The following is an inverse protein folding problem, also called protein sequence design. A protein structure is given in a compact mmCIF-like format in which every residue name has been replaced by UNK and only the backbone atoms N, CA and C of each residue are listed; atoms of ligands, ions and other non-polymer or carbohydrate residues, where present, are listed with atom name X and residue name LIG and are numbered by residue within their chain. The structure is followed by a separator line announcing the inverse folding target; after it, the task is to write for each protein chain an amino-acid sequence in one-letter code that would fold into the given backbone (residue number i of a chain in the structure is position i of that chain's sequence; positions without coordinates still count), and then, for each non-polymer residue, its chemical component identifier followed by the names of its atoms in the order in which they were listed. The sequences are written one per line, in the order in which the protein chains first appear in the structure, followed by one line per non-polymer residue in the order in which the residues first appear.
data_IF_544719609572
#
_entry.id   IF_544719609572
#
_cell.length_a   1.000
_cell.length_b   1.000
_cell.length_c   1.000
_cell.angle_alpha   90.00
_cell.angle_beta   90.00
_cell.angle_gamma   90.00
#
_symmetry.space_group_name_H-M   'P 1'
#
loop_
_entity.id
_entity.type
_entity.pdbx_description
1 polymer ?
#
# COMPACT_ATOMS: atom_id res chain seq x y z
N UNK A 1 14.13 -11.56 35.68
CA UNK A 1 14.26 -11.29 34.31
C UNK A 1 12.94 -12.24 33.81
N UNK A 2 13.53 -13.46 33.55
CA UNK A 2 12.75 -14.51 32.66
C UNK A 2 11.03 -14.84 33.61
N UNK A 3 10.86 -14.57 34.27
CA UNK A 3 9.58 -14.43 34.92
C UNK A 3 8.93 -12.88 34.39
N UNK A 4 8.88 -11.82 34.29
CA UNK A 4 8.47 -10.56 33.96
C UNK A 4 8.37 -11.05 32.36
N UNK A 5 9.24 -11.29 31.05
CA UNK A 5 9.41 -11.32 30.36
C UNK A 5 8.18 -12.67 29.81
N UNK A 6 8.06 -14.03 30.74
CA UNK A 6 6.87 -14.34 30.11
C UNK A 6 5.52 -13.83 30.62
N UNK A 7 5.30 -13.06 31.51
CA UNK A 7 4.40 -11.93 32.02
C UNK A 7 4.02 -11.05 30.66
N UNK A 8 4.65 -10.49 30.31
CA UNK A 8 4.75 -9.55 29.10
C UNK A 8 4.12 -10.39 27.80
N UNK A 9 4.76 -11.56 27.24
CA UNK A 9 4.39 -12.39 26.44
C UNK A 9 3.26 -13.03 26.42
N UNK A 10 2.57 -12.94 27.86
CA UNK A 10 1.18 -13.97 27.98
C UNK A 10 0.43 -12.96 27.65
N UNK A 11 0.47 -11.14 28.06
CA UNK A 11 -0.20 -10.04 27.93
C UNK A 11 -0.44 -9.73 26.46
N UNK A 12 0.74 -9.36 25.78
CA UNK A 12 0.89 -9.84 24.43
C UNK A 12 0.09 -10.96 23.71
N UNK A 13 0.28 -12.01 24.04
CA UNK A 13 -0.46 -13.15 23.38
C UNK A 13 -2.38 -12.54 23.50
N UNK A 14 -2.55 -12.62 24.63
CA UNK A 14 -4.06 -12.38 25.24
C UNK A 14 -4.34 -10.91 24.85
N UNK A 15 -3.79 -10.13 24.34
CA UNK A 15 -4.40 -8.62 23.54
C UNK A 15 -4.25 -8.67 22.29
N UNK A 16 -3.54 -9.60 21.61
CA UNK A 16 -3.55 -10.30 20.34
C UNK A 16 -4.76 -10.93 19.89
N UNK A 17 -5.07 -11.89 20.54
CA UNK A 17 -6.00 -12.56 20.61
C UNK A 17 -7.32 -12.27 20.66
N UNK A 18 -7.50 -11.09 21.58
CA UNK A 18 -8.80 -10.33 21.05
C UNK A 18 -8.79 -9.12 20.13
N UNK A 19 -8.17 -9.21 19.27
CA UNK A 19 -7.70 -8.10 18.42
C UNK A 19 -8.28 -8.23 17.20
N UNK A 20 -8.71 -7.58 15.96
CA UNK A 20 -9.83 -8.05 15.12
C UNK A 20 -8.43 -7.50 13.77
N UNK A 21 -7.57 -6.18 14.16
CA UNK A 21 -6.26 -5.89 13.24
C UNK A 21 -5.53 -5.21 13.92
N UNK A 22 -4.10 -5.79 13.48
CA UNK A 22 -2.51 -5.45 14.18
C UNK A 22 -2.37 -4.35 12.85
N UNK A 23 -2.04 -3.41 13.16
CA UNK A 23 -1.01 -2.61 12.32
C UNK A 23 0.43 -2.23 12.85
N UNK A 24 0.92 -2.99 11.75
CA UNK A 24 2.60 -2.88 12.56
C UNK A 24 3.55 -2.63 11.51
N UNK A 25 5.00 -2.61 11.73
CA UNK A 25 6.48 -2.49 10.30
C UNK A 25 6.49 -4.10 10.30
N UNK A 26 7.47 -4.03 9.29
CA UNK A 26 8.09 -5.03 8.80
C UNK A 26 8.57 -5.91 9.99
N UNK A 27 9.01 -5.02 10.40
CA UNK A 27 10.52 -5.42 11.73
C UNK A 27 9.45 -5.92 12.78
N UNK A 28 8.25 -5.60 13.24
CA UNK A 28 7.23 -5.85 14.37
C UNK A 28 6.71 -7.04 13.87
N UNK A 29 5.87 -7.01 13.10
CA UNK A 29 5.81 -8.05 12.37
C UNK A 29 6.42 -9.77 12.32
N UNK A 30 7.42 -9.48 11.96
CA UNK A 30 9.31 -10.46 12.03
C UNK A 30 9.14 -11.07 13.27
N UNK A 31 9.18 -9.87 14.44
CA UNK A 31 9.69 -9.94 16.13
C UNK A 31 8.21 -10.58 16.64
N UNK A 32 6.74 -10.65 16.45
CA UNK A 32 5.69 -10.89 17.05
C UNK A 32 5.97 -12.79 16.09
N UNK A 33 6.06 -12.92 14.94
CA UNK A 33 5.69 -14.27 14.48
C UNK A 33 7.18 -15.07 15.03
N UNK A 34 8.44 -14.48 15.30
CA UNK A 34 9.79 -15.31 16.33
C UNK A 34 9.70 -15.56 17.41
N UNK A 35 8.76 -14.54 18.15
CA UNK A 35 8.07 -15.19 19.65
C UNK A 35 7.12 -16.45 19.92
N UNK A 36 6.15 -16.44 18.13
CA UNK A 36 5.39 -17.20 18.60
C UNK A 36 4.03 -16.39 18.92
N UNK A 37 3.95 -15.04 18.89
CA UNK A 37 3.08 -14.05 19.37
C UNK A 37 1.84 -14.09 19.06
N UNK A 38 1.67 -14.06 17.75
CA UNK A 38 0.83 -14.23 16.48
C UNK A 38 0.36 -14.98 15.30
N UNK A 39 -0.28 -15.44 14.81
CA UNK A 39 -0.66 -15.86 13.47
C UNK A 39 -1.79 -15.54 13.08
N UNK A 40 -2.01 -14.69 11.84
CA UNK A 40 -3.20 -13.39 11.27
C UNK A 40 -3.56 -14.86 10.43
N UNK A 41 -4.90 -14.59 9.92
CA UNK A 41 -5.39 -15.69 8.93
C UNK A 41 -4.86 -14.80 7.24
N UNK A 42 -5.34 -13.72 7.50
CA UNK A 42 -5.01 -12.81 6.18
C UNK A 42 -3.87 -11.50 6.68
N UNK A 43 -3.19 -11.10 5.69
CA UNK A 43 -1.95 -10.29 5.78
C UNK A 43 -2.24 -9.14 4.97
N UNK A 44 -2.46 -7.86 5.02
CA UNK A 44 -1.89 -6.93 4.03
C UNK A 44 -0.76 -5.71 4.12
N UNK A 45 -0.17 -6.27 3.04
CA UNK A 45 1.06 -5.09 2.84
C UNK A 45 0.75 -4.16 2.08
N UNK A 46 0.60 -3.15 2.59
CA UNK A 46 0.82 -1.76 1.87
C UNK A 46 1.70 -0.85 2.00
N UNK A 47 1.86 -0.06 0.64
CA UNK A 47 3.35 0.68 0.01
C UNK A 47 4.19 -0.40 -0.38
N UNK A 48 3.68 -1.30 -0.69
CA UNK A 48 4.86 -2.48 -1.09
C UNK A 48 5.64 -2.77 -1.86
N UNK A 49 5.39 -1.43 -2.87
CA UNK A 49 6.67 -1.06 -4.05
C UNK A 49 7.58 -0.42 -3.80
N UNK A 50 7.68 0.04 -2.26
CA UNK A 50 8.71 0.64 -1.19
C UNK A 50 9.70 -0.22 -0.88
N UNK A 51 9.26 -1.43 -0.72
CA UNK A 51 9.85 -2.61 -0.15
C UNK A 51 10.92 -3.86 -0.95
N UNK A 52 11.79 -4.17 -0.22
CA UNK A 52 12.47 -5.17 -1.37
C UNK A 52 11.30 -6.90 -1.02
N UNK A 53 11.36 -7.36 -1.68
CA UNK A 53 10.81 -8.23 -2.11
C UNK A 53 10.83 -9.32 -1.05
N UNK A 54 12.18 -9.60 -0.90
CA UNK A 54 13.05 -10.40 0.65
C UNK A 54 12.62 -10.25 1.44
N UNK A 55 11.66 -8.69 2.31
CA UNK A 55 10.76 -8.29 3.49
C UNK A 55 9.03 -8.87 2.99
N UNK A 56 9.27 -8.34 2.07
CA UNK A 56 7.83 -9.41 1.27
C UNK A 56 7.00 -10.92 1.66
N UNK A 57 8.50 -11.67 1.10
CA UNK A 57 8.51 -13.42 1.02
C UNK A 57 8.70 -13.32 2.39
N UNK A 58 9.51 -12.79 3.34
CA UNK A 58 9.31 -13.62 4.34
C UNK A 58 8.38 -13.38 5.44
N UNK A 59 7.69 -12.00 5.38
CA UNK A 59 6.09 -12.24 6.10
C UNK A 59 5.48 -12.97 5.44
N UNK A 60 5.71 -13.76 4.11
CA UNK A 60 4.86 -14.88 3.75
C UNK A 60 5.55 -16.03 4.54
N UNK A 61 6.74 -16.63 4.00
CA UNK A 61 6.90 -17.72 5.14
C UNK A 61 6.82 -17.70 6.58
N UNK A 62 6.96 -16.24 7.41
CA UNK A 62 7.05 -16.66 8.53
C UNK A 62 5.29 -16.32 8.93
N UNK A 63 4.67 -15.77 8.13
CA UNK A 63 3.31 -15.58 8.74
C UNK A 63 2.24 -16.91 8.30
N UNK A 64 3.33 -17.87 7.70
CA UNK A 64 1.88 -18.53 6.67
C UNK A 64 0.60 -17.97 7.03
N UNK A 65 0.10 -17.00 6.32
CA UNK A 65 -1.40 -16.30 6.17
C UNK A 65 -2.04 -17.34 4.69
N UNK A 66 -3.24 -17.41 5.10
CA UNK A 66 -4.04 -17.72 4.04
C UNK A 66 -4.33 -17.18 3.24
N UNK A 67 -4.13 -15.70 3.01
CA UNK A 67 -4.45 -14.75 2.29
C UNK A 67 -3.47 -13.42 2.59
N UNK A 68 -2.75 -13.14 1.26
CA UNK A 68 -1.92 -12.16 1.36
C UNK A 68 -2.24 -10.92 0.37
N UNK A 69 -2.45 -9.79 0.47
CA UNK A 69 -3.27 -8.67 -0.60
C UNK A 69 -1.79 -7.74 -0.09
N UNK A 70 -1.59 -7.27 -1.36
CA UNK A 70 -0.19 -6.49 -1.67
C UNK A 70 -0.51 -5.41 -2.40
N UNK A 71 -0.52 -4.24 -2.09
CA UNK A 71 -1.30 -2.72 -2.60
C UNK A 71 0.28 -1.72 -2.36
N UNK A 72 0.35 -1.35 -3.47
CA UNK A 72 1.31 -0.45 -3.87
C UNK A 72 1.54 -0.06 -5.49
N UNK A 73 2.18 0.91 -6.12
CA UNK A 73 2.55 1.71 -7.03
C UNK A 73 3.86 1.50 -7.41
N UNK A 74 4.33 0.39 -8.38
CA UNK A 74 5.52 0.37 -8.75
C UNK A 74 6.01 1.71 -9.76
N UNK A 75 5.62 2.57 -9.89
CA UNK A 75 5.85 3.75 -10.65
C UNK A 75 5.85 5.45 -9.61
N UNK A 76 5.73 4.86 -8.21
CA UNK A 76 6.25 5.93 -7.29
C UNK A 76 7.58 5.18 -7.18
N UNK A 77 8.08 5.34 -5.72
CA UNK A 77 9.07 5.06 -4.90
C UNK A 77 9.43 3.31 -4.99
N UNK A 78 10.64 3.39 -6.01
CA UNK A 78 11.42 2.35 -5.32
C UNK A 78 12.40 2.21 -4.72
N UNK A 79 12.34 0.70 -3.69
CA UNK A 79 13.10 -0.09 -2.80
C UNK A 79 14.03 1.48 -2.21
N UNK A 80 14.81 1.08 -1.19
CA UNK A 80 15.99 1.87 -0.65
C UNK A 80 16.75 0.72 -1.40
N UNK A 81 18.33 1.48 -1.82
CA UNK A 81 19.12 0.74 -1.71
C UNK A 81 20.51 1.38 -2.09
N UNK A 82 21.49 1.52 -0.55
CA UNK A 82 22.57 2.29 -0.69
C UNK A 82 23.62 2.12 -1.64
N UNK A 83 23.57 0.89 -1.83
CA UNK A 83 24.95 0.11 -3.32
C UNK A 83 24.12 0.96 -4.93
N UNK A 84 23.09 1.36 -4.84
CA UNK A 84 22.30 1.99 -6.16
C UNK A 84 22.47 3.52 -5.76
N UNK A 85 22.18 3.86 -4.59
CA UNK A 85 21.56 5.16 -4.50
C UNK A 85 22.92 5.91 -4.43
N UNK A 86 23.66 5.50 -3.24
CA UNK A 86 25.16 6.25 -3.17
C UNK A 86 26.27 6.06 -4.54
N UNK A 87 26.77 7.36 -5.35
CA UNK A 87 27.56 7.87 -6.28
C UNK A 87 28.62 7.75 -5.57
N UNK A 88 29.40 6.54 -5.62
CA UNK A 88 30.91 5.86 -5.18
C UNK A 88 31.43 6.73 -6.02
N UNK A 89 32.29 7.55 -5.42
CA UNK A 89 33.18 8.82 -5.62
C UNK A 89 34.18 7.45 -5.01
N UNK A 90 35.10 7.42 -6.20
CA UNK A 90 36.00 6.57 -6.29
C UNK A 90 36.97 5.79 -5.50
N UNK A 91 37.22 6.60 -3.89
CA UNK A 91 37.29 6.22 -2.62
C UNK A 91 37.05 5.47 -1.81
N UNK A 92 35.66 4.99 -2.35
CA UNK A 92 35.14 4.46 -1.14
C UNK A 92 35.47 2.71 -1.40
N UNK A 93 36.50 2.38 -1.17
CA UNK A 93 36.83 0.85 -1.29
C UNK A 93 35.63 0.30 -0.97
N UNK A 94 35.35 0.50 0.75
CA UNK A 94 34.90 -0.41 1.48
C UNK A 94 33.30 -0.67 0.80
N UNK A 95 32.12 0.17 -0.18
CA UNK A 95 31.22 0.56 -0.88
C UNK A 95 31.56 -0.42 -2.11
N UNK A 96 32.78 -0.51 -2.25
CA UNK A 96 32.98 -1.13 -3.80
C UNK A 96 32.90 -2.68 -3.53
N UNK A 97 32.99 -3.20 -2.28
CA UNK A 97 33.11 -4.74 -2.01
C UNK A 97 31.58 -4.81 -1.56
N UNK A 98 30.54 -4.22 -1.49
CA UNK A 98 29.48 -4.26 -1.00
C UNK A 98 28.74 -3.92 -2.72
N UNK A 99 29.29 -4.36 -3.95
CA UNK A 99 28.50 -4.11 -4.97
C UNK A 99 28.02 -5.78 -5.40
N UNK A 100 26.90 -5.57 -5.01
CA UNK A 100 25.96 -6.89 -5.36
C UNK A 100 25.54 -6.76 -7.12
N UNK A 101 26.23 -7.71 -8.15
CA UNK A 101 26.25 -7.96 -9.25
C UNK A 101 24.39 -8.15 -9.34
N UNK A 102 23.31 -8.08 -8.20
CA UNK A 102 22.09 -8.30 -8.22
C UNK A 102 21.75 -6.99 -7.71
N UNK A 103 22.18 -5.86 -7.53
CA UNK A 103 21.19 -4.58 -6.96
C UNK A 103 20.15 -4.52 -7.71
N UNK A 104 20.30 -4.40 -9.19
CA UNK A 104 19.16 -4.22 -9.73
C UNK A 104 18.07 -5.07 -9.77
N UNK A 105 18.46 -6.43 -9.64
CA UNK A 105 17.22 -7.13 -9.30
C UNK A 105 16.47 -7.26 -8.14
N UNK A 106 17.28 -6.95 -7.49
CA UNK A 106 17.03 -6.39 -5.52
C UNK A 106 16.01 -5.12 -5.31
N UNK A 107 16.15 -4.44 -6.56
CA UNK A 107 15.23 -3.07 -6.47
C UNK A 107 14.20 -3.09 -7.03
N UNK A 108 13.62 -4.02 -7.62
CA UNK A 108 12.72 -5.14 -8.31
C UNK A 108 11.67 -5.28 -7.38
N UNK A 109 10.73 -4.73 -7.53
CA UNK A 109 9.43 -4.41 -6.22
C UNK A 109 8.69 -5.75 -6.66
N UNK A 110 8.36 -6.58 -5.50
CA UNK A 110 7.28 -7.79 -5.85
C UNK A 110 6.33 -7.45 -6.52
N UNK A 111 5.38 -6.35 -6.22
CA UNK A 111 4.00 -5.71 -7.33
C UNK A 111 4.34 -6.02 -9.07
N UNK A 112 6.01 -5.38 -9.01
CA UNK A 112 6.19 -5.13 -10.49
C UNK A 112 6.33 -6.58 -10.81
N UNK A 113 6.92 -7.60 -10.26
CA UNK A 113 7.24 -8.80 -10.85
C UNK A 113 5.51 -9.92 -10.62
N UNK A 114 4.99 -9.50 -9.92
CA UNK A 114 3.17 -9.88 -9.90
C UNK A 114 2.55 -9.35 -11.31
N UNK A 115 2.67 -7.89 -11.45
CA UNK A 115 2.08 -7.53 -12.66
C UNK A 115 2.65 -8.03 -14.16
N UNK A 116 4.21 -7.99 -14.18
CA UNK A 116 4.84 -8.83 -15.31
C UNK A 116 4.44 -10.20 -15.50
N UNK A 117 4.42 -11.15 -14.65
CA UNK A 117 4.35 -12.56 -14.51
C UNK A 117 2.57 -13.03 -14.42
N UNK A 118 1.50 -12.43 -13.70
CA UNK A 118 0.81 -12.75 -13.49
C UNK A 118 -0.41 -11.30 -13.56
N UNK A 119 -0.63 -10.88 -14.43
CA UNK A 119 -1.60 -9.83 -14.49
C UNK A 119 -3.19 -9.87 -14.14
N UNK A 120 -3.31 -10.92 -14.60
CA UNK A 120 -4.79 -11.21 -13.74
C UNK A 120 -5.07 -11.27 -12.21
N UNK A 121 -4.08 -11.12 -11.81
CA UNK A 121 -3.93 -11.21 -10.49
C UNK A 121 -3.63 -10.07 -9.88
N UNK A 122 -3.94 -8.69 -10.70
CA UNK A 122 -3.41 -7.32 -9.96
C UNK A 122 -4.75 -7.00 -10.20
N UNK A 123 -5.37 -5.57 -9.91
CA UNK A 123 -6.64 -4.96 -9.66
C UNK A 123 -5.79 -3.73 -9.90
N UNK A 124 -6.23 -2.80 -11.15
CA UNK A 124 -5.92 -1.24 -11.11
C UNK A 124 -6.59 -0.36 -10.28
N UNK A 125 -6.19 0.67 -9.85
CA UNK A 125 -7.47 1.17 -9.05
C UNK A 125 -6.96 2.73 -10.41
N UNK A 126 -8.08 3.47 -10.83
CA UNK A 126 -7.83 4.30 -11.90
C UNK A 126 -8.47 5.39 -10.94
N UNK A 127 -9.23 5.84 -10.22
CA UNK A 127 -9.77 6.74 -9.59
C UNK A 127 -9.14 7.11 -8.53
N UNK A 128 -8.69 8.67 -9.26
CA UNK A 128 -7.88 10.10 -8.14
C UNK A 128 -8.70 10.47 -7.28
N UNK A 129 -9.39 10.64 -6.38
CA UNK A 129 -9.95 11.28 -5.07
C UNK A 129 -9.47 12.30 -4.74
N UNK A 130 -7.72 12.76 -5.00
CA UNK A 130 -6.89 13.04 -4.13
C UNK A 130 -6.68 14.61 -4.11
N UNK A 131 -6.35 14.41 -6.07
CA UNK A 131 -5.90 15.32 -6.69
C UNK A 131 -7.26 16.11 -7.83
N UNK A 132 -7.41 17.30 -7.69
CA UNK A 132 -8.50 18.61 -8.20
C UNK A 132 -7.65 19.49 -9.17
N UNK A 133 -8.21 19.94 -9.71
CA UNK A 133 -8.30 21.20 -11.20
C UNK A 133 -7.28 20.88 -11.98
N UNK A 134 -7.25 18.95 -12.59
CA UNK A 134 -6.07 18.92 -13.65
C UNK A 134 -4.65 18.59 -13.22
N UNK A 135 -4.46 19.04 -12.17
CA UNK A 135 -3.52 18.53 -10.92
C UNK A 135 -2.62 17.12 -11.66
N UNK A 136 -3.80 16.24 -12.14
CA UNK A 136 -3.52 14.48 -12.40
C UNK A 136 -2.99 14.67 -13.60
N UNK A 137 -3.08 15.56 -14.68
CA UNK A 137 -3.37 15.14 -16.06
C UNK A 137 -1.23 14.80 -16.44
N UNK A 138 -0.78 15.78 -16.09
CA UNK A 138 0.64 15.80 -16.08
C UNK A 138 1.11 13.93 -15.68
N UNK A 139 0.92 14.14 -13.93
CA UNK A 139 1.27 12.48 -14.21
C UNK A 139 0.76 11.28 -14.61
N UNK A 140 -0.69 11.11 -15.11
CA UNK A 140 -1.08 10.42 -15.67
C UNK A 140 -0.93 10.19 -16.91
N UNK A 141 -0.85 11.10 -17.58
CA UNK A 141 -0.09 10.97 -18.94
C UNK A 141 1.65 10.25 -19.18
N UNK A 142 2.72 11.13 -18.25
CA UNK A 142 4.08 10.72 -18.17
C UNK A 142 3.86 9.16 -17.45
N UNK A 143 2.97 9.26 -16.22
CA UNK A 143 3.19 8.05 -15.34
C UNK A 143 2.22 6.69 -15.50
N UNK A 144 0.85 6.93 -16.30
CA UNK A 144 -0.32 6.12 -16.08
C UNK A 144 -0.88 6.17 -17.76
N UNK A 145 0.25 6.32 -18.82
CA UNK A 145 -0.99 6.34 -20.04
C UNK A 145 -2.45 6.99 -20.25
N UNK A 146 -2.37 8.08 -19.53
CA UNK A 146 -3.64 8.72 -19.36
C UNK A 146 -4.61 8.23 -18.87
N UNK A 147 -4.77 6.92 -17.71
CA UNK A 147 -5.59 6.24 -17.35
C UNK A 147 -5.77 6.40 -16.01
N UNK A 148 -5.54 7.64 -15.50
CA UNK A 148 -5.97 8.16 -13.86
C UNK A 148 -7.26 8.52 -14.11
N UNK A 149 -8.21 8.85 -13.61
CA UNK A 149 -9.55 9.30 -14.25
C UNK A 149 -9.49 10.07 -12.32
N UNK A 150 -10.48 11.43 -12.38
CA UNK A 150 -10.77 12.20 -11.85
C UNK A 150 -12.40 12.78 -11.33
N UNK A 151 -13.14 12.02 -10.56
CA UNK A 151 -14.38 11.86 -10.86
C UNK A 151 -14.76 13.29 -10.29
N UNK A 152 -14.23 14.30 -10.16
CA UNK A 152 -14.79 15.46 -9.87
C UNK A 152 -14.02 16.70 -10.24
N UNK A 153 -13.42 16.55 -11.47
CA UNK A 153 -12.67 17.28 -12.57
C UNK A 153 -13.54 18.21 -12.82
N UNK A 154 -13.18 19.55 -12.62
CA UNK A 154 -14.05 20.65 -13.48
C UNK A 154 -14.05 20.78 -14.88
N UNK A 155 -13.11 20.07 -15.23
CA UNK A 155 -12.30 20.26 -16.59
C UNK A 155 -13.37 18.67 -17.38
N UNK A 156 -13.54 18.25 -16.88
CA UNK A 156 -14.52 17.10 -17.32
C UNK A 156 -15.95 16.72 -17.51
N UNK A 157 -16.34 17.73 -19.05
CA UNK A 157 -17.77 17.64 -19.37
C UNK A 157 -18.48 16.47 -18.83
N UNK A 158 -18.15 15.31 -18.79
CA UNK A 158 -19.57 14.75 -18.12
C UNK A 158 -19.86 14.35 -16.38
N UNK A 159 -19.04 15.22 -15.98
CA UNK A 159 -19.13 15.58 -14.30
C UNK A 159 -19.85 16.51 -14.22
N UNK A 160 -20.12 17.58 -14.72
CA UNK A 160 -20.94 18.68 -14.55
C UNK A 160 -22.75 18.32 -14.26
N UNK A 161 -22.93 17.22 -15.24
CA UNK A 161 -24.45 16.03 -15.69
C UNK A 161 -24.41 15.62 -14.51
N UNK A 162 -23.59 14.78 -14.35
CA UNK A 162 -23.44 13.67 -12.95
C UNK A 162 -23.89 14.36 -11.84
N UNK A 163 -22.66 15.07 -10.90
CA UNK A 163 -22.75 15.76 -9.85
C UNK A 163 -24.29 16.08 -10.05
N UNK A 164 -24.70 17.04 -10.74
CA UNK A 164 -26.33 17.27 -10.94
C UNK A 164 -27.31 16.73 -10.76
N UNK A 165 -26.87 15.60 -11.52
CA UNK A 165 -27.73 14.45 -11.40
C UNK A 165 -28.03 13.55 -10.19
N UNK A 166 -26.78 13.65 -9.85
CA UNK A 166 -26.30 12.80 -8.10
C UNK A 166 -26.72 13.53 -7.06
N UNK A 167 -26.22 14.95 -7.38
CA UNK A 167 -26.37 15.51 -6.02
C UNK A 167 -27.02 16.47 -6.23
N UNK A 168 -27.77 17.18 -6.98
CA UNK A 168 -28.45 18.28 -7.03
C UNK A 168 -30.17 17.89 -7.35
N UNK A 169 -30.38 15.98 -7.87
CA UNK A 169 -31.38 15.56 -7.70
C UNK A 169 -31.69 15.08 -6.27
N UNK A 170 -30.54 14.83 -5.67
CA UNK A 170 -31.08 13.83 -4.06
C UNK A 170 -31.36 15.45 -2.88
N UNK A 171 -30.54 15.99 -3.06
CA UNK A 171 -30.39 17.37 -2.08
C UNK A 171 -31.59 17.88 -2.14
N UNK A 172 -32.40 18.28 -3.25
CA UNK A 172 -33.23 18.58 -3.47
C UNK A 172 -34.37 17.57 -3.09
N UNK A 173 -34.85 16.47 -3.33
CA UNK A 173 -35.47 15.26 -2.70
C UNK A 173 -35.67 15.17 -1.14
N UNK A 174 -34.44 15.41 -0.70
CA UNK A 174 -33.98 15.53 0.60
C UNK A 174 -34.76 16.97 1.18
N UNK A 175 -34.16 17.78 1.17
CA UNK A 175 -35.10 19.27 1.20
C UNK A 175 -36.23 19.62 1.12
N UNK A 176 -36.99 18.23 -0.26
CA UNK A 176 -38.69 18.57 0.49
C UNK A 176 -39.20 17.24 0.88
N UNK A 177 -38.55 16.19 1.67
CA UNK A 177 -38.53 15.38 2.22
C UNK A 177 -38.78 15.86 3.82
N UNK A 178 -37.57 16.37 4.05
CA UNK A 178 -37.51 17.33 5.22
C UNK A 178 -38.59 18.28 5.64
N UNK A 179 -39.74 18.65 4.72
CA UNK A 179 -40.75 19.45 5.24
C UNK A 179 -42.00 19.31 4.60
N UNK A 180 -42.25 17.70 4.87
CA UNK A 180 -43.62 17.21 5.47
C UNK A 180 -43.42 17.35 6.70
N UNK A 181 -44.38 18.16 7.05
CA UNK A 181 -44.88 18.72 8.43
C UNK A 181 -45.38 17.26 8.95
N UNK A 182 -45.20 16.87 10.17
CA UNK A 182 -45.72 16.04 11.04
C UNK A 182 -47.36 16.61 11.04
N UNK A 183 -48.15 16.11 10.77
CA UNK A 183 -49.82 16.60 10.69
C UNK A 183 -50.05 15.21 11.44
#
# INVERSE_FOLDING_TARGET
MKRIRKTIDHFICETLANTDLVVCTFVVAQSLHHHKLYRPAAVHVDEASREHETLIRWVRIAVEPRVLIITGDFRQDAPFSLVQHVSLKADDRVLASYMSPFSSQYMMPLSQRIMAKAPRWVAYLADNSRQHDGLQDLPSRLFYQRTMLTPFDPLNPHILTYVWHVFGGQLVQENRRGRKAKI
#
